data_IF_052754189458
#
_entry.id   IF_052754189458
#
_cell.length_a   1.000
_cell.length_b   1.000
_cell.length_c   1.000
_cell.angle_alpha   90.00
_cell.angle_beta   90.00
_cell.angle_gamma   90.00
#
_symmetry.space_group_name_H-M   'P 1'
#
loop_
_entity.id
_entity.type
_entity.pdbx_description
1 polymer ?
#
# COMPACT_ATOMS: atom_id res chain seq x y z
N UNK A 1 11.10 -10.50 -14.57
CA UNK A 1 9.71 -9.31 -14.25
C UNK A 1 9.84 -8.67 -13.07
N UNK A 2 10.14 -7.05 -12.81
CA UNK A 2 10.73 -6.39 -11.88
C UNK A 2 9.96 -6.24 -11.09
N UNK A 3 9.89 -5.95 -9.89
CA UNK A 3 9.24 -5.53 -8.66
C UNK A 3 9.83 -4.51 -8.07
N UNK A 4 8.31 -3.89 -7.88
CA UNK A 4 8.79 -2.43 -6.84
C UNK A 4 8.68 -2.74 -5.37
N UNK A 5 9.24 -2.65 -4.32
CA UNK A 5 9.65 -2.80 -3.23
C UNK A 5 9.37 -1.78 -2.15
N UNK A 6 9.11 -1.68 -1.42
CA UNK A 6 8.75 -0.32 -0.90
C UNK A 6 7.97 -0.49 1.08
N UNK A 7 8.11 0.30 1.79
CA UNK A 7 8.07 0.27 3.34
C UNK A 7 7.25 1.07 3.67
N UNK A 8 5.83 0.97 4.54
CA UNK A 8 5.02 2.11 5.04
C UNK A 8 4.56 1.58 6.15
N UNK A 9 5.13 2.88 6.77
CA UNK A 9 4.70 2.75 8.89
C UNK A 9 3.49 2.78 8.99
N UNK A 10 3.13 1.92 10.19
CA UNK A 10 1.90 1.80 10.89
C UNK A 10 1.72 2.53 11.77
N UNK A 11 0.48 3.11 12.67
CA UNK A 11 0.50 3.93 14.13
C UNK A 11 0.94 3.71 14.90
N UNK A 12 1.37 2.30 15.27
CA UNK A 12 2.64 2.01 16.39
C UNK A 12 3.81 1.63 16.14
N UNK A 13 4.39 2.34 14.95
CA UNK A 13 5.72 2.81 14.67
C UNK A 13 6.20 1.13 13.47
N UNK A 14 5.36 0.05 13.38
CA UNK A 14 5.75 -1.33 12.70
C UNK A 14 5.79 -0.87 11.23
N UNK A 15 6.62 -1.50 10.60
CA UNK A 15 6.79 -0.99 9.12
C UNK A 15 6.51 -2.34 8.76
N UNK A 16 5.60 -2.28 7.18
CA UNK A 16 4.97 -2.98 6.76
C UNK A 16 5.77 -2.88 4.88
N UNK A 17 6.40 -3.70 4.60
CA UNK A 17 6.97 -3.94 3.55
C UNK A 17 6.00 -4.91 2.57
N UNK A 18 5.87 -4.51 1.24
CA UNK A 18 5.30 -4.44 -0.40
C UNK A 18 6.20 -4.69 -1.25
N UNK A 19 6.02 -5.93 -1.50
CA UNK A 19 6.65 -6.52 -2.68
C UNK A 19 5.23 -6.55 -4.06
N UNK A 20 5.29 -5.44 -5.10
CA UNK A 20 4.30 -5.51 -5.56
C UNK A 20 5.28 -5.65 -7.36
N UNK A 21 4.34 -6.16 -8.06
CA UNK A 21 4.57 -6.01 -10.00
C UNK A 21 4.21 -4.61 -10.04
N UNK A 22 4.62 -3.84 -11.08
CA UNK A 22 4.02 -2.60 -11.26
C UNK A 22 2.34 -2.78 -11.74
N UNK A 23 1.84 -3.89 -12.30
CA UNK A 23 0.43 -4.13 -12.31
C UNK A 23 -0.19 -3.93 -10.71
N UNK A 24 0.06 -4.51 -9.61
CA UNK A 24 -0.15 -4.38 -8.66
C UNK A 24 -0.24 -2.69 -7.88
N UNK A 25 1.08 -2.21 -7.89
CA UNK A 25 1.59 -0.98 -7.82
C UNK A 25 0.47 0.42 -8.42
N UNK A 26 0.11 0.33 -9.28
CA UNK A 26 -1.04 0.49 -9.97
C UNK A 26 -1.92 0.66 -9.34
N UNK A 27 -2.55 -0.87 -9.19
CA UNK A 27 -3.72 -1.22 -8.53
C UNK A 27 -3.81 -0.65 -6.84
N UNK A 28 -2.91 -0.44 -6.48
CA UNK A 28 -2.43 0.19 -4.89
C UNK A 28 -2.47 1.57 -5.15
N UNK A 29 -2.01 2.59 -5.80
CA UNK A 29 -2.07 3.52 -5.78
C UNK A 29 -4.16 3.70 -5.89
N UNK A 30 -4.71 3.27 -7.23
CA UNK A 30 -5.99 3.63 -7.07
C UNK A 30 -6.74 3.23 -5.62
N UNK A 31 -6.46 1.85 -4.99
CA UNK A 31 -7.17 1.60 -3.91
C UNK A 31 -6.59 2.55 -2.60
N UNK A 32 -5.20 3.65 -2.68
CA UNK A 32 -5.20 4.44 -1.70
C UNK A 32 -6.38 5.55 -2.32
N UNK A 33 -6.20 5.93 -3.50
CA UNK A 33 -6.40 7.06 -4.41
C UNK A 33 -8.36 7.12 -4.42
N UNK A 34 -8.78 6.35 -4.45
CA UNK A 34 -10.51 6.10 -4.72
C UNK A 34 -11.07 5.28 -3.53
N UNK A 35 -9.86 4.73 -2.30
CA UNK A 35 -11.10 3.57 -1.50
C UNK A 35 -11.19 2.60 -2.07
N UNK A 36 -11.59 1.41 -1.23
CA UNK A 36 -12.18 0.29 -1.07
C UNK A 36 -11.38 -0.49 -0.80
N UNK A 37 -11.72 -1.97 -1.29
CA UNK A 37 -11.04 -3.34 -0.97
C UNK A 37 -10.31 -3.83 -2.11
N UNK A 38 -9.20 -4.25 -1.74
CA UNK A 38 -8.06 -4.93 -2.80
C UNK A 38 -7.23 -6.46 -2.17
N UNK A 39 -6.74 -7.89 -3.19
CA UNK A 39 -6.17 -7.90 -2.56
C UNK A 39 -4.80 -8.28 -3.40
N UNK A 40 -3.69 -7.72 -3.18
CA UNK A 40 -2.97 -7.25 -3.79
C UNK A 40 -1.38 -7.98 -3.26
N UNK A 41 -0.81 -8.82 -4.29
CA UNK A 41 0.88 -9.28 -3.90
C UNK A 41 0.39 -10.40 -2.59
N UNK A 42 -1.05 -10.83 -2.45
CA UNK A 42 -0.99 -11.56 -1.37
C UNK A 42 -1.60 -10.58 0.04
N UNK A 43 -1.92 -9.58 -0.51
CA UNK A 43 -1.96 -8.55 0.91
C UNK A 43 -3.72 -8.29 0.52
N UNK A 44 -4.24 -8.23 2.01
CA UNK A 44 -5.63 -7.46 2.00
C UNK A 44 -5.83 -6.34 2.26
N UNK A 45 -6.07 -6.01 1.33
CA UNK A 45 -5.69 -4.08 1.76
C UNK A 45 -7.07 -3.27 1.45
N UNK A 46 -7.69 -2.54 2.95
CA UNK A 46 -8.67 -1.73 2.32
C UNK A 46 -8.23 -0.21 2.89
N UNK A 47 -8.55 0.60 1.58
CA UNK A 47 -8.03 1.99 2.23
C UNK A 47 -9.75 2.57 2.04
N UNK A 48 -9.35 2.78 3.27
CA UNK A 48 -11.08 4.03 3.93
C UNK A 48 -10.53 5.43 4.07
N UNK A 49 -11.86 6.27 3.82
CA UNK A 49 -11.25 7.97 3.90
C UNK A 49 -10.15 8.17 4.71
N UNK A 50 -9.45 7.71 5.50
CA UNK A 50 -8.62 8.18 6.73
C UNK A 50 -7.10 7.05 6.27
N UNK A 51 -7.28 5.85 6.11
CA UNK A 51 -6.29 4.66 6.53
C UNK A 51 -6.90 4.29 5.44
N UNK A 52 -5.05 3.46 5.10
CA UNK A 52 -4.95 2.22 4.14
C UNK A 52 -4.81 1.16 5.95
N UNK A 53 -5.62 -0.02 5.09
CA UNK A 53 -6.19 -0.64 6.93
C UNK A 53 -5.02 -2.29 6.02
N UNK A 54 -4.09 -3.12 6.25
CA UNK A 54 -3.52 -4.41 6.32
C UNK A 54 -4.05 -5.43 7.25
N UNK A 55 -4.89 -5.75 6.91
CA UNK A 55 -5.42 -7.55 7.29
C UNK A 55 -4.87 -8.23 7.45
N UNK A 56 -3.79 -8.99 8.45
CA UNK A 56 -2.93 -10.20 8.73
C UNK A 56 -3.36 -11.69 7.76
N UNK A 57 -4.64 -11.84 7.64
CA UNK A 57 -4.75 -13.50 7.68
C UNK A 57 -5.91 -13.41 6.89
N UNK A 58 -6.94 -12.60 6.23
CA UNK A 58 -8.52 -12.68 5.96
C UNK A 58 -8.88 -12.08 5.14
N UNK A 59 -10.20 -12.13 5.01
CA UNK A 59 -11.02 -11.51 3.61
C UNK A 59 -11.39 -10.16 4.24
N UNK A 60 -10.53 -9.36 4.77
CA UNK A 60 -11.03 -7.89 5.65
C UNK A 60 -11.68 -8.06 7.32
N UNK A 61 -11.27 -9.25 7.21
CA UNK A 61 -11.60 -9.33 9.25
C UNK A 61 -10.45 -9.57 9.93
N UNK A 62 -10.87 -8.90 11.42
CA UNK A 62 -9.80 -9.10 12.34
C UNK A 62 -9.09 -8.60 12.58
N UNK A 63 -7.63 -9.15 13.13
CA UNK A 63 -6.65 -8.12 13.23
C UNK A 63 -5.78 -7.10 12.37
N UNK A 64 -5.28 -6.26 11.95
CA UNK A 64 -5.33 -5.24 10.92
C UNK A 64 -4.29 -3.89 11.21
N UNK A 65 -3.57 -3.42 10.21
CA UNK A 65 -2.26 -2.71 10.60
C UNK A 65 -3.12 -1.38 9.87
N UNK A 66 -2.96 -0.08 10.58
CA UNK A 66 -3.54 1.21 10.18
C UNK A 66 -2.72 2.00 9.52
N UNK A 67 -2.01 2.66 8.10
CA UNK A 67 -1.40 3.56 8.11
C UNK A 67 -2.17 4.75 7.79
N UNK A 68 -1.77 6.00 8.36
CA UNK A 68 -2.07 7.22 7.68
C UNK A 68 -2.31 7.56 6.14
N UNK A 69 -3.45 7.40 5.37
CA UNK A 69 -3.07 7.85 4.28
C UNK A 69 -2.60 9.19 3.48
N UNK A 70 -2.54 9.67 4.23
CA UNK A 70 -1.53 11.18 4.45
C UNK A 70 0.06 10.79 3.63
N UNK A 71 0.22 9.94 4.93
CA UNK A 71 1.77 9.48 4.98
C UNK A 71 2.31 8.19 3.94
N UNK A 72 1.00 7.82 3.43
CA UNK A 72 1.03 6.90 2.84
C UNK A 72 1.13 7.47 0.72
N UNK A 73 0.36 8.45 0.83
CA UNK A 73 0.30 8.81 -0.39
C UNK A 73 1.62 9.74 -0.60
N UNK A 74 2.29 10.78 0.28
CA UNK A 74 3.31 11.20 0.32
C UNK A 74 4.32 10.08 -0.09
N UNK A 75 4.53 9.13 0.46
CA UNK A 75 5.83 8.07 0.40
C UNK A 75 5.36 7.27 -1.16
N UNK A 76 4.52 7.06 -1.66
CA UNK A 76 4.24 6.81 -3.36
C UNK A 76 4.57 7.82 -3.87
N UNK A 77 4.15 8.99 -3.98
CA UNK A 77 4.64 9.65 -5.10
C UNK A 77 6.23 10.36 -5.30
N UNK A 78 7.37 9.54 -3.87
CA UNK A 78 8.32 9.83 -4.28
C UNK A 78 8.86 8.65 -4.36
N UNK A 79 8.14 7.22 -4.47
CA UNK A 79 8.34 6.06 -5.26
C UNK A 79 8.44 6.16 -6.79
N UNK A 80 7.54 7.21 -6.83
CA UNK A 80 6.73 7.48 -8.62
C UNK A 80 8.10 8.25 -9.55
N UNK A 81 8.49 9.45 -8.95
CA UNK A 81 9.81 10.58 -8.89
C UNK A 81 11.02 9.09 -9.52
N UNK A 82 11.14 8.47 -8.13
CA UNK A 82 12.66 7.45 -8.79
C UNK A 82 12.76 6.73 -9.83
N UNK A 83 11.10 6.11 -9.86
CA UNK A 83 10.89 5.12 -11.08
C UNK A 83 11.05 5.73 -12.11
N UNK A 84 10.67 7.36 -12.59
CA UNK A 84 10.59 8.23 -13.50
C UNK A 84 12.69 8.60 -14.00
N UNK A 85 13.26 8.45 -13.24
CA UNK A 85 14.37 8.94 -13.66
C UNK A 85 15.32 7.81 -14.11
N UNK A 86 14.52 6.65 -14.26
CA UNK A 86 15.35 5.56 -14.64
C UNK A 86 14.86 4.70 -16.33
N UNK A 87 14.00 6.08 -16.82
CA UNK A 87 13.64 5.47 -18.21
C UNK A 87 14.42 6.53 -18.91
#
# INVERSE_FOLDING_TARGET
MSFISFKLMAEHGMPMTYHFNRRDYFKFRELVQCGGKAVLGGHYLESNKKYLVHFKQSAFEGPSYSMPLDGVLSYLDEVEVSMKQVD
#
